data_IF_900359260344
#
_entry.id   IF_900359260344
#
_cell.length_a   1.000
_cell.length_b   1.000
_cell.length_c   1.000
_cell.angle_alpha   90.00
_cell.angle_beta   90.00
_cell.angle_gamma   90.00
#
_symmetry.space_group_name_H-M   'P 1'
#
loop_
_entity.id
_entity.type
_entity.pdbx_description
1 polymer ?
#
# COMPACT_ATOMS: atom_id res chain seq x y z
N UNK A 1 25.52 2.69 -17.14
CA UNK A 1 24.23 3.36 -17.36
C UNK A 1 24.20 3.82 -15.32
N UNK A 2 23.65 5.24 -15.39
CA UNK A 2 23.24 5.66 -14.67
C UNK A 2 22.49 5.43 -13.87
N UNK A 3 22.33 6.08 -12.20
CA UNK A 3 21.17 5.52 -11.16
C UNK A 3 19.76 6.20 -11.57
N UNK A 4 19.66 7.11 -12.56
CA UNK A 4 18.69 7.95 -12.93
C UNK A 4 17.82 6.97 -13.81
N UNK A 5 18.62 7.06 -14.98
CA UNK A 5 18.13 6.34 -15.93
C UNK A 5 17.73 4.87 -15.71
N UNK A 6 18.49 3.91 -14.84
CA UNK A 6 17.61 2.51 -14.48
C UNK A 6 17.05 2.89 -13.81
N UNK A 7 16.41 3.41 -12.58
CA UNK A 7 14.78 3.89 -11.69
C UNK A 7 14.36 4.30 -12.50
N UNK A 8 14.26 5.00 -13.46
CA UNK A 8 12.81 5.50 -14.29
C UNK A 8 12.52 4.14 -15.20
N UNK A 9 13.71 3.20 -15.97
CA UNK A 9 13.39 2.31 -16.63
C UNK A 9 12.75 0.90 -15.72
N UNK A 10 13.19 0.70 -14.66
CA UNK A 10 12.77 0.26 -13.78
C UNK A 10 11.31 0.31 -12.82
N UNK A 11 10.86 1.92 -12.81
CA UNK A 11 9.35 2.27 -12.74
C UNK A 11 8.70 1.65 -14.09
N UNK A 12 8.86 2.05 -15.10
CA UNK A 12 8.28 1.85 -16.05
C UNK A 12 8.16 0.15 -16.41
N UNK A 13 8.94 -0.48 -16.06
CA UNK A 13 9.46 -2.24 -16.03
C UNK A 13 7.91 -2.43 -14.75
N UNK A 14 8.07 -2.10 -13.82
CA UNK A 14 7.22 -2.72 -12.59
C UNK A 14 5.71 -1.74 -13.14
N UNK A 15 5.45 -0.77 -13.42
CA UNK A 15 4.44 -0.14 -14.11
C UNK A 15 3.63 -1.00 -15.30
N UNK A 16 4.14 -1.57 -16.35
CA UNK A 16 3.51 -2.01 -17.76
C UNK A 16 4.29 -3.59 -17.89
N UNK A 17 4.93 -3.93 -17.22
CA UNK A 17 5.35 -5.49 -17.56
C UNK A 17 4.42 -6.11 -16.32
N UNK A 18 4.79 -5.45 -14.67
CA UNK A 18 4.72 -6.50 -13.84
C UNK A 18 3.47 -6.30 -12.95
N UNK A 19 2.51 -5.18 -13.68
CA UNK A 19 1.40 -4.62 -13.28
C UNK A 19 1.70 -3.98 -11.83
N UNK A 20 2.35 -3.37 -11.11
CA UNK A 20 1.99 -3.15 -9.91
C UNK A 20 1.26 -1.30 -9.87
N UNK A 21 0.62 -1.48 -8.26
CA UNK A 21 -0.40 -0.66 -8.26
C UNK A 21 0.51 0.68 -8.18
N UNK A 22 0.15 1.87 -8.13
CA UNK A 22 0.94 2.80 -7.94
C UNK A 22 1.60 3.29 -6.61
N UNK A 23 0.64 2.67 -5.49
CA UNK A 23 1.30 2.70 -3.93
C UNK A 23 2.53 1.99 -3.97
N UNK A 24 2.21 0.55 -4.74
CA UNK A 24 3.40 -0.03 -4.34
C UNK A 24 4.71 0.01 -5.64
N UNK A 25 4.20 0.71 -6.39
CA UNK A 25 5.91 1.37 -7.75
C UNK A 25 6.42 2.50 -6.80
N UNK A 26 5.24 3.46 -6.14
CA UNK A 26 5.60 4.76 -5.50
C UNK A 26 6.80 4.17 -4.46
N UNK A 27 6.22 3.10 -3.06
CA UNK A 27 7.39 2.60 -2.06
C UNK A 27 8.36 2.03 -2.88
N UNK A 28 8.32 1.21 -3.74
CA UNK A 28 9.66 0.52 -4.42
C UNK A 28 10.68 1.03 -4.97
N UNK A 29 10.22 2.71 -5.51
CA UNK A 29 10.93 3.44 -5.96
C UNK A 29 11.74 4.37 -4.96
N UNK A 30 10.73 4.92 -3.84
CA UNK A 30 11.30 5.47 -2.82
C UNK A 30 12.49 4.65 -2.10
N UNK A 31 12.33 3.34 -2.19
CA UNK A 31 13.37 2.24 -1.54
C UNK A 31 14.17 2.42 -2.02
N UNK A 32 14.49 2.33 -3.49
CA UNK A 32 15.52 2.18 -4.10
C UNK A 32 16.10 3.60 -4.06
N UNK A 33 15.44 4.62 -4.38
CA UNK A 33 16.37 6.04 -4.42
C UNK A 33 16.97 6.46 -3.34
N UNK A 34 16.35 5.34 -1.93
CA UNK A 34 17.05 5.90 -0.60
C UNK A 34 18.38 5.06 -0.53
N UNK A 35 18.43 4.31 -1.07
CA UNK A 35 19.43 3.14 -1.05
C UNK A 35 20.54 4.24 -2.11
N UNK A 36 20.21 4.33 -3.29
CA UNK A 36 20.82 5.18 -4.25
C UNK A 36 21.96 6.34 -3.85
N UNK A 37 20.86 7.11 -2.86
CA UNK A 37 21.43 8.01 -2.08
C UNK A 37 22.38 7.67 -0.90
N UNK A 38 22.43 6.21 -0.14
CA UNK A 38 23.24 5.76 0.70
C UNK A 38 24.42 5.28 -0.55
N UNK A 39 24.23 5.23 -1.38
CA UNK A 39 25.33 4.45 -2.10
C UNK A 39 26.28 5.52 -2.91
N UNK A 40 25.35 6.66 -3.39
CA UNK A 40 26.30 7.96 -3.51
C UNK A 40 27.12 9.00 -2.83
N UNK A 41 26.33 8.99 -1.19
CA UNK A 41 27.03 9.29 -0.18
C UNK A 41 27.75 8.84 0.28
N UNK A 42 28.12 7.46 0.54
CA UNK A 42 29.08 6.64 0.99
C UNK A 42 30.23 5.26 -0.07
N UNK A 43 29.82 5.23 -1.24
CA UNK A 43 30.47 4.39 -1.91
C UNK A 43 30.92 4.78 -3.05
N UNK A 44 31.88 5.95 -3.01
CA UNK A 44 32.69 6.97 -3.65
C UNK A 44 31.49 7.14 -5.48
N UNK A 45 30.65 7.68 -5.12
CA UNK A 45 29.82 7.79 -6.37
C UNK A 45 29.51 6.25 -7.03
N UNK A 46 29.57 5.07 -6.46
CA UNK A 46 28.96 4.00 -7.02
C UNK A 46 27.91 3.80 -8.28
N UNK A 47 27.94 3.34 -9.22
CA UNK A 47 27.16 3.20 -9.75
C UNK A 47 26.17 1.74 -9.61
N UNK A 48 24.92 1.64 -10.67
CA UNK A 48 24.14 0.18 -9.88
C UNK A 48 24.92 -0.89 -10.24
N UNK A 49 25.64 -0.83 -11.14
CA UNK A 49 26.24 -1.98 -11.73
C UNK A 49 28.13 -1.92 -11.14
N UNK A 50 28.56 -1.71 -9.85
CA UNK A 50 29.74 -1.58 -9.31
C UNK A 50 28.80 -2.23 -8.01
N UNK A 51 27.37 -2.32 -7.51
CA UNK A 51 27.02 -2.39 -6.18
C UNK A 51 27.34 -3.80 -5.72
N UNK A 52 27.93 -3.94 -4.67
CA UNK A 52 28.08 -5.76 -4.35
C UNK A 52 27.40 -6.03 -3.45
N UNK A 53 27.31 -7.49 -2.81
CA UNK A 53 26.65 -7.82 -2.06
C UNK A 53 26.53 -7.68 -0.60
N UNK A 54 28.16 -7.28 -0.34
CA UNK A 54 29.00 -6.05 1.19
C UNK A 54 28.18 -5.00 0.93
N UNK A 55 27.90 -4.41 0.13
CA UNK A 55 27.36 -2.88 0.15
C UNK A 55 25.89 -2.87 0.44
N UNK A 56 25.07 -4.04 -0.05
CA UNK A 56 23.70 -4.13 0.65
C UNK A 56 23.73 -4.76 1.74
N UNK A 57 24.67 -5.47 2.69
CA UNK A 57 24.47 -5.83 3.52
C UNK A 57 24.93 -4.69 4.55
N UNK A 58 25.74 -3.84 4.30
CA UNK A 58 26.17 -2.77 5.02
C UNK A 58 24.98 -1.76 5.11
N UNK A 59 24.48 -1.40 4.03
CA UNK A 59 23.05 -0.58 4.00
C UNK A 59 22.09 -1.28 5.08
N UNK A 60 21.66 -2.60 4.92
CA UNK A 60 20.56 -3.03 5.50
C UNK A 60 20.95 -3.35 6.87
N UNK A 61 22.19 -3.35 7.75
CA UNK A 61 22.90 -3.26 8.59
C UNK A 61 22.66 -1.55 9.44
N UNK A 62 22.87 -0.52 8.30
CA UNK A 62 22.55 0.89 8.70
C UNK A 62 20.98 0.75 9.51
N UNK A 63 20.57 0.49 8.09
CA UNK A 63 18.73 0.71 8.03
C UNK A 63 18.17 -0.11 9.89
N UNK A 64 18.77 -1.19 10.04
CA UNK A 64 18.31 -1.59 10.87
C UNK A 64 18.83 -1.53 12.70
N UNK A 65 19.86 -0.21 12.62
CA UNK A 65 20.22 0.35 13.53
C UNK A 65 19.06 1.55 13.42
N UNK A 66 18.21 1.92 12.81
CA UNK A 66 17.60 3.02 12.86
C UNK A 66 16.02 2.68 13.25
N UNK A 67 15.66 1.56 14.11
CA UNK A 67 14.51 1.01 14.81
C UNK A 67 13.37 1.02 14.08
N UNK A 68 13.56 0.85 12.55
CA UNK A 68 12.46 0.58 11.57
C UNK A 68 11.88 -0.66 11.94
N UNK A 69 10.79 -0.26 12.02
CA UNK A 69 10.24 -1.60 12.08
C UNK A 69 9.90 -3.18 10.64
N UNK A 70 10.28 -4.40 11.23
CA UNK A 70 10.32 -5.28 10.36
C UNK A 70 9.70 -5.49 9.45
N UNK A 71 8.48 -5.33 9.23
CA UNK A 71 7.99 -4.90 8.04
C UNK A 71 8.44 -4.06 6.88
N UNK A 72 8.79 -3.03 7.18
CA UNK A 72 9.82 -1.99 6.72
C UNK A 72 11.01 -2.20 5.96
N UNK A 73 11.21 -3.22 6.59
CA UNK A 73 12.75 -3.63 6.62
C UNK A 73 12.50 -4.95 5.48
N UNK A 74 11.73 -5.52 5.75
CA UNK A 74 11.20 -7.33 4.76
C UNK A 74 10.97 -6.60 3.15
N UNK A 75 9.85 -5.05 3.47
CA UNK A 75 9.51 -4.66 2.02
C UNK A 75 10.73 -3.75 1.24
N UNK A 76 11.83 -3.32 2.19
CA UNK A 76 13.26 -2.76 1.39
C UNK A 76 13.66 -3.93 1.01
N UNK A 77 14.23 -5.14 1.31
CA UNK A 77 14.77 -5.96 0.77
C UNK A 77 13.95 -6.43 -0.44
N UNK A 78 12.96 -6.29 -0.47
CA UNK A 78 11.98 -6.95 -1.70
C UNK A 78 12.14 -6.36 -2.62
N UNK A 79 11.93 -4.59 -2.63
CA UNK A 79 11.87 -3.71 -3.51
C UNK A 79 13.83 -4.02 -4.04
N UNK A 80 15.25 -3.95 -3.32
CA UNK A 80 16.26 -4.00 -3.80
C UNK A 80 16.79 -5.21 -4.25
N UNK A 81 15.96 -6.33 -3.87
CA UNK A 81 15.78 -7.76 -4.64
C UNK A 81 15.33 -7.85 -5.85
N UNK A 82 14.02 -7.20 -6.31
CA UNK A 82 12.96 -6.77 -7.56
C UNK A 82 14.43 -6.13 -8.50
N UNK A 83 15.05 -5.08 -7.97
CA UNK A 83 15.52 -3.88 -8.93
C UNK A 83 17.09 -4.74 -9.41
N UNK A 84 17.50 -5.29 -8.33
CA UNK A 84 18.72 -6.21 -8.86
C UNK A 84 18.49 -7.25 -9.78
N UNK A 85 17.53 -8.12 -10.02
CA UNK A 85 17.15 -8.78 -11.00
C UNK A 85 16.57 -8.40 -11.91
N UNK A 86 16.17 -6.70 -11.93
CA UNK A 86 15.54 -6.30 -13.39
C UNK A 86 16.71 -5.97 -14.01
N UNK A 87 17.55 -5.26 -13.29
CA UNK A 87 18.94 -5.11 -13.73
C UNK A 87 19.62 -6.59 -14.78
N UNK A 88 19.09 -7.64 -14.20
CA UNK A 88 20.18 -8.86 -14.73
C UNK A 88 18.87 -9.51 -15.71
N UNK A 89 17.82 -9.17 -15.32
CA UNK A 89 16.81 -9.48 -16.65
C UNK A 89 16.72 -8.71 -18.30
N UNK A 90 17.43 -7.45 -17.77
CA UNK A 90 17.83 -6.63 -18.89
C UNK A 90 19.30 -6.55 -19.84
N UNK A 91 19.94 -7.11 -18.53
CA UNK A 91 21.35 -7.66 -19.18
C UNK A 91 22.59 -6.36 -19.03
N UNK A 92 21.61 -5.56 -17.92
CA UNK A 92 22.39 -4.37 -17.73
C UNK A 92 23.62 -4.79 -16.64
N UNK A 93 23.33 -5.93 -15.72
CA UNK A 93 24.48 -6.46 -15.01
C UNK A 93 25.02 -8.11 -15.66
N UNK A 94 25.36 -8.91 -15.20
CA UNK A 94 25.84 -10.22 -15.06
C UNK A 94 25.42 -10.82 -14.33
N UNK A 95 25.10 -10.19 -13.12
CA UNK A 95 25.01 -10.91 -11.40
C UNK A 95 23.86 -10.56 -10.96
N UNK A 96 23.46 -10.89 -9.61
CA UNK A 96 22.54 -10.28 -8.67
C UNK A 96 23.16 -10.21 -7.46
N UNK A 97 23.39 -9.26 -6.80
CA UNK A 97 24.03 -9.19 -5.51
C UNK A 97 23.44 -9.49 -4.05
N UNK A 98 22.01 -9.12 -4.95
CA UNK A 98 20.97 -9.25 -3.94
C UNK A 98 20.02 -10.80 -3.52
N UNK A 99 20.80 -11.70 -4.48
CA UNK A 99 20.17 -12.91 -4.51
C UNK A 99 20.26 -13.55 -3.24
N UNK A 100 20.94 -13.61 -2.09
CA UNK A 100 21.36 -13.66 -0.76
C UNK A 100 20.66 -13.21 0.35
N UNK A 101 20.63 -12.49 0.31
CA UNK A 101 19.97 -11.36 0.96
C UNK A 101 18.73 -12.29 1.78
N UNK A 102 18.71 -11.99 3.08
CA UNK A 102 17.76 -12.44 4.16
C UNK A 102 17.30 -11.44 4.55
N UNK A 103 15.68 -11.60 4.48
CA UNK A 103 14.80 -10.30 5.22
C UNK A 103 14.30 -10.65 6.88
N UNK A 104 14.07 -9.87 7.83
CA UNK A 104 14.01 -10.94 8.87
C UNK A 104 12.32 -11.63 8.96
N UNK A 105 12.81 -12.54 9.95
CA UNK A 105 11.56 -13.49 10.04
C UNK A 105 10.28 -12.60 10.69
N UNK A 106 9.25 -12.25 9.52
CA UNK A 106 8.28 -11.91 10.74
C UNK A 106 7.70 -12.78 11.21
N UNK A 107 7.46 -12.34 12.10
CA UNK A 107 6.04 -12.74 13.00
C UNK A 107 4.96 -12.37 12.30
N UNK A 108 3.69 -13.62 13.09
CA UNK A 108 2.10 -13.82 12.67
C UNK A 108 1.90 -12.79 13.67
N UNK A 109 1.99 -11.61 12.93
CA UNK A 109 0.65 -10.67 13.77
C UNK A 109 -0.64 -10.88 12.87
N UNK A 110 -1.49 -11.28 13.91
CA UNK A 110 -3.01 -11.26 14.13
C UNK A 110 -3.52 -9.23 13.98
N UNK A 111 -3.83 -9.07 13.47
CA UNK A 111 -4.52 -7.54 13.05
C UNK A 111 -5.49 -7.53 14.84
N UNK A 112 -5.38 -6.25 15.76
CA UNK A 112 -6.34 -5.84 16.08
C UNK A 112 -8.14 -6.03 15.82
N UNK A 113 -8.82 -6.46 15.99
CA UNK A 113 -10.23 -6.16 15.78
C UNK A 113 -10.81 -5.89 16.37
N UNK A 114 -11.65 -4.44 15.93
CA UNK A 114 -13.08 -3.69 16.78
C UNK A 114 -14.18 -5.09 17.41
N UNK A 115 -14.60 -4.73 18.36
CA UNK A 115 -16.09 -6.21 18.85
C UNK A 115 -16.93 -5.24 18.10
N UNK A 116 -17.87 -5.73 17.70
CA UNK A 116 -19.45 -4.86 17.40
C UNK A 116 -19.69 -3.64 18.77
N UNK A 117 -19.50 -3.92 20.02
CA UNK A 117 -19.67 -3.04 21.03
C UNK A 117 -18.90 -2.09 21.17
N UNK A 118 -17.72 -2.03 20.21
CA UNK A 118 -16.42 -1.32 20.17
C UNK A 118 -17.63 -0.15 19.01
N UNK A 119 -17.36 -0.84 18.05
CA UNK A 119 -18.33 0.18 16.81
C UNK A 119 -19.72 0.68 17.41
N UNK A 120 -20.33 -0.06 18.16
CA UNK A 120 -21.56 0.60 18.38
C UNK A 120 -21.35 1.83 19.69
N UNK A 121 -19.92 1.79 20.34
CA UNK A 121 -19.85 2.52 21.43
C UNK A 121 -19.04 4.08 20.25
N UNK A 122 -18.40 3.69 19.56
CA UNK A 122 -17.68 4.81 18.49
C UNK A 122 -19.17 5.22 17.87
N UNK A 123 -20.22 4.84 17.50
CA UNK A 123 -20.93 5.61 16.51
C UNK A 123 -22.29 6.06 17.68
N UNK A 124 -22.05 5.75 18.96
CA UNK A 124 -23.06 6.59 19.99
C UNK A 124 -22.63 7.88 20.26
N UNK A 125 -21.30 7.77 20.47
CA UNK A 125 -20.32 9.02 20.91
C UNK A 125 -20.33 10.21 19.67
N UNK A 126 -20.76 9.84 18.02
CA UNK A 126 -20.54 10.97 17.44
C UNK A 126 -21.57 11.94 17.30
N UNK A 127 -21.45 12.94 17.59
CA UNK A 127 -22.32 14.34 17.17
C UNK A 127 -23.30 14.73 16.22
N UNK A 128 -24.78 13.88 16.58
CA UNK A 128 -25.35 14.06 15.13
C UNK A 128 -25.77 15.33 14.56
N UNK A 129 -25.71 16.47 15.43
CA UNK A 129 -26.36 17.64 15.20
C UNK A 129 -25.72 18.84 13.74
N UNK A 130 -24.42 17.73 13.48
CA UNK A 130 -23.61 18.80 12.27
C UNK A 130 -23.55 17.73 11.47
N UNK A 131 -23.01 17.93 10.03
CA UNK A 131 -22.95 17.59 8.85
C UNK A 131 -22.08 16.54 8.55
N UNK A 132 -20.74 16.80 9.46
CA UNK A 132 -19.40 15.83 9.81
C UNK A 132 -19.75 14.80 10.36
N UNK A 133 -20.77 15.17 11.68
CA UNK A 133 -21.53 13.77 12.50
C UNK A 133 -22.26 12.95 11.04
N UNK A 134 -23.15 13.30 10.90
CA UNK A 134 -23.56 12.53 9.72
C UNK A 134 -23.04 11.90 9.21
N UNK A 135 -21.97 12.36 8.03
CA UNK A 135 -20.81 11.78 7.39
C UNK A 135 -19.95 10.83 8.37
N UNK A 136 -19.56 10.80 9.20
CA UNK A 136 -18.80 10.12 9.83
C UNK A 136 -19.31 8.64 10.69
N UNK A 137 -20.49 8.73 11.17
CA UNK A 137 -21.64 7.93 11.33
C UNK A 137 -21.36 6.53 9.90
N UNK A 138 -21.89 7.78 8.56
CA UNK A 138 -22.19 6.81 7.94
C UNK A 138 -21.00 5.96 7.06
N UNK A 139 -20.40 7.04 7.36
CA UNK A 139 -18.46 6.30 6.85
C UNK A 139 -18.45 5.10 7.87
N UNK A 140 -18.47 5.41 9.43
CA UNK A 140 -18.24 4.35 9.81
C UNK A 140 -19.35 3.03 9.51
N UNK A 141 -20.29 3.17 9.45
CA UNK A 141 -21.48 2.21 9.55
C UNK A 141 -21.42 1.30 7.99
N UNK A 142 -20.87 2.19 7.15
CA UNK A 142 -20.38 1.51 5.47
C UNK A 142 -19.42 0.43 5.50
N UNK A 143 -18.22 1.12 6.84
CA UNK A 143 -17.09 0.59 6.03
C UNK A 143 -16.96 -0.80 7.21
N UNK A 144 -18.12 -0.94 8.23
CA UNK A 144 -18.30 -2.28 9.18
C UNK A 144 -19.11 -2.92 8.78
N UNK A 145 -20.26 -2.65 8.53
CA UNK A 145 -21.91 -3.05 8.01
C UNK A 145 -21.48 -3.89 6.38
N UNK A 146 -20.30 -3.31 5.94
CA UNK A 146 -20.20 -3.72 4.28
C UNK A 146 -18.64 -4.16 3.82
N UNK A 147 -17.79 -3.76 4.72
CA UNK A 147 -16.75 -4.76 5.06
C UNK A 147 -15.69 -4.00 3.55
N UNK A 148 -15.79 -3.01 3.30
CA UNK A 148 -15.32 -2.14 2.82
C UNK A 148 -13.58 -1.16 3.06
N UNK A 149 -12.83 -1.35 2.10
CA UNK A 149 -11.37 -0.92 2.59
C UNK A 149 -11.68 0.72 2.45
N UNK A 150 -10.87 1.48 3.11
CA UNK A 150 -11.26 3.25 3.36
C UNK A 150 -10.96 3.35 1.52
N UNK A 151 -9.76 3.12 1.19
CA UNK A 151 -10.23 3.81 -0.63
C UNK A 151 -11.21 3.18 -1.40
N UNK A 152 -12.22 2.12 -0.61
CA UNK A 152 -13.39 1.78 -1.71
C UNK A 152 -14.59 2.64 -1.06
N UNK A 153 -14.23 2.92 0.02
CA UNK A 153 -15.51 3.68 0.62
C UNK A 153 -14.95 5.30 -0.28
N UNK A 154 -13.72 6.10 0.07
CA UNK A 154 -13.23 7.23 -0.85
C UNK A 154 -13.63 7.38 -2.03
N UNK A 155 -13.54 6.06 -2.72
CA UNK A 155 -13.92 6.31 -4.13
C UNK A 155 -15.65 5.70 -4.53
N UNK A 156 -16.31 5.56 -3.68
CA UNK A 156 -17.20 4.81 -3.66
C UNK A 156 -18.42 6.30 -4.24
N UNK A 157 -19.27 5.72 -5.49
CA UNK A 157 -19.81 6.53 -6.19
C UNK A 157 -21.75 6.71 -5.69
N UNK A 158 -22.29 7.49 -6.09
CA UNK A 158 -23.94 7.74 -5.68
C UNK A 158 -24.71 6.07 -7.22
N UNK A 159 -23.78 6.78 -7.47
CA UNK A 159 -24.10 5.20 -9.27
C UNK A 159 -23.67 4.04 -8.68
N UNK A 160 -22.91 3.80 -7.47
CA UNK A 160 -22.60 2.20 -7.57
C UNK A 160 -23.45 1.88 -6.17
N UNK A 161 -24.10 2.44 -5.74
CA UNK A 161 -25.50 1.93 -5.02
C UNK A 161 -26.42 1.90 -5.51
N UNK A 162 -27.30 0.60 -5.46
CA UNK A 162 -28.17 -0.03 -5.98
C UNK A 162 -29.32 0.10 -4.55
N UNK A 163 -29.92 0.69 -4.33
CA UNK A 163 -31.17 1.17 -2.91
C UNK A 163 -32.60 -0.19 -3.49
N UNK A 164 -32.56 -0.31 -4.45
CA UNK A 164 -33.63 -0.83 -4.99
C UNK A 164 -33.85 -2.59 -4.81
N UNK A 165 -31.94 -3.47 -5.35
CA UNK A 165 -31.87 -4.61 -5.42
C UNK A 165 -30.65 -4.81 -4.14
N UNK A 166 -30.90 -3.64 -3.16
CA UNK A 166 -29.85 -3.64 -1.95
C UNK A 166 -28.49 -4.55 -1.74
N UNK A 167 -27.69 -3.35 -2.22
CA UNK A 167 -26.20 -3.82 -2.69
C UNK A 167 -25.14 -2.67 -3.29
N UNK A 168 -23.99 -2.57 -2.56
CA UNK A 168 -23.43 -1.91 -3.41
C UNK A 168 -22.39 -2.67 -4.57
N UNK A 169 -22.10 -1.93 -5.80
CA UNK A 169 -21.05 -2.13 -6.64
C UNK A 169 -19.46 -1.53 -5.78
N UNK A 170 -19.00 -2.41 -5.84
CA UNK A 170 -17.44 -2.18 -5.49
C UNK A 170 -16.07 -2.51 -5.96
N UNK A 171 -15.31 -1.62 -6.87
CA UNK A 171 -14.41 -1.81 -7.84
C UNK A 171 -13.17 -1.59 -6.61
N UNK A 172 -12.42 -2.93 -6.32
CA UNK A 172 -11.30 -3.24 -5.96
C UNK A 172 -9.80 -3.40 -6.54
N UNK A 173 -8.85 -4.04 -5.96
CA UNK A 173 -7.52 -3.96 -6.65
C UNK A 173 -7.62 -5.19 -7.75
N UNK A 174 -6.80 -3.88 -8.78
CA UNK A 174 -7.17 -4.81 -10.06
C UNK A 174 -7.60 -4.36 -10.83
N UNK A 175 -9.04 -3.35 -10.84
CA UNK A 175 -10.37 -3.25 -11.22
C UNK A 175 -11.30 -4.39 -11.00
N UNK A 176 -10.77 -5.25 -9.90
CA UNK A 176 -11.78 -6.17 -9.89
C UNK A 176 -13.16 -5.89 -9.13
N UNK A 177 -14.86 -6.22 -9.73
CA UNK A 177 -15.61 -5.56 -9.63
C UNK A 177 -15.89 -6.69 -8.55
N UNK A 178 -16.63 -6.14 -6.93
CA UNK A 178 -17.80 -7.37 -6.83
C UNK A 178 -19.29 -6.83 -6.35
N UNK A 179 -20.01 -6.96 -5.32
CA UNK A 179 -21.41 -7.00 -5.08
C UNK A 179 -21.26 -7.11 -3.87
N UNK A 180 -21.41 -6.19 -2.90
CA UNK A 180 -21.50 -5.90 -1.30
C UNK A 180 -23.10 -5.95 -0.90
N UNK A 181 -23.76 -6.94 -0.40
CA UNK A 181 -24.80 -6.66 0.48
C UNK A 181 -25.12 -5.04 1.29
N UNK A 182 -26.15 -5.01 1.04
CA UNK A 182 -26.71 -3.77 1.92
C UNK A 182 -27.56 -3.85 2.44
N UNK A 183 -27.10 -3.67 4.05
CA UNK A 183 -28.27 -3.75 5.26
C UNK A 183 -29.45 -2.56 5.01
N UNK A 184 -30.55 -2.80 5.75
CA UNK A 184 -31.51 -1.86 5.73
C UNK A 184 -30.98 -0.40 6.38
N UNK A 185 -30.52 -0.82 7.28
CA UNK A 185 -30.10 0.42 8.57
C UNK A 185 -28.88 1.33 7.63
N UNK A 186 -28.00 0.41 6.79
CA UNK A 186 -26.98 1.34 6.45
C UNK A 186 -27.20 2.10 5.59
N UNK A 187 -28.50 1.72 4.41
CA UNK A 187 -29.20 2.03 3.25
C UNK A 187 -29.75 3.51 4.16
N UNK A 188 -30.69 2.84 4.94
CA UNK A 188 -31.42 4.57 6.05
C UNK A 188 -30.09 5.64 6.11
N UNK A 189 -29.05 5.13 6.26
CA UNK A 189 -27.90 6.43 6.81
C UNK A 189 -27.62 6.82 5.42
N UNK A 190 -26.89 6.01 4.73
CA UNK A 190 -26.40 6.54 3.44
C UNK A 190 -27.65 7.28 2.85
N UNK A 191 -28.81 7.22 2.39
CA UNK A 191 -29.93 8.01 2.11
C UNK A 191 -29.81 9.28 2.95
N UNK A 192 -29.96 9.23 3.93
CA UNK A 192 -30.28 10.80 5.20
C UNK A 192 -28.52 11.27 4.99
N UNK A 193 -27.47 11.02 4.71
CA UNK A 193 -26.34 11.81 4.34
C UNK A 193 -26.43 11.87 2.93
N UNK A 194 -27.00 11.58 2.28
CA UNK A 194 -27.23 12.06 0.46
C UNK A 194 -28.21 13.76 0.27
N UNK A 195 -29.21 13.31 0.94
CA UNK A 195 -30.42 14.36 1.51
C UNK A 195 -29.77 15.46 2.53
N UNK A 196 -28.95 15.44 3.23
CA UNK A 196 -28.53 16.48 4.06
C UNK A 196 -27.09 17.07 3.90
N UNK A 197 -26.45 16.86 3.02
CA UNK A 197 -24.92 17.12 2.18
C UNK A 197 -24.76 17.07 1.11
#
# INVERSE_FOLDING_TARGET
>A
MEWNETLENFSNYLKFERNFSDNTLAAYIRDITKFKNYAEDNLDNSKPIDITYENLQEYLLLLSKQKIGERTQSRWISSIKSYFKYLLEEEIREDNPATLLEGPKLGLYLPDTLSFEDVERITKNIDLSSDLGIRNQCIIEVLYGCGLRVSELIELKISDINFKESFLKVEGKGSKVRYVPLAKYTSKLIKNYIEKV
#
